data_IF_086786486125
#
_entry.id   IF_086786486125
#
_cell.length_a   1.000
_cell.length_b   1.000
_cell.length_c   1.000
_cell.angle_alpha   90.00
_cell.angle_beta   90.00
_cell.angle_gamma   90.00
#
_symmetry.space_group_name_H-M   'P 1'
#
loop_
_entity.id
_entity.type
_entity.pdbx_description
1 polymer ?
#
# COMPACT_ATOMS: atom_id res chain seq x y z
N UNK A 1 -2.61 -43.26 -41.52
CA UNK A 1 -2.55 -42.80 -39.93
C UNK A 1 -2.39 -41.66 -39.87
N UNK A 2 -3.12 -40.93 -38.89
CA UNK A 2 -3.17 -39.84 -37.88
C UNK A 2 -3.74 -38.26 -38.23
N UNK A 3 -4.25 -38.15 -39.94
CA UNK A 3 -4.90 -36.61 -39.58
C UNK A 3 -5.72 -35.70 -38.87
N UNK A 4 -6.83 -36.89 -38.62
CA UNK A 4 -7.96 -35.92 -37.71
C UNK A 4 -7.18 -36.16 -36.06
N UNK A 5 -6.09 -37.74 -35.63
CA UNK A 5 -5.34 -37.80 -34.10
C UNK A 5 -4.47 -35.95 -34.13
N UNK A 6 -4.17 -35.64 -34.96
CA UNK A 6 -3.33 -34.32 -34.96
C UNK A 6 -4.17 -32.47 -35.06
N UNK A 7 -5.45 -32.72 -35.58
CA UNK A 7 -5.83 -31.95 -35.43
C UNK A 7 -6.79 -31.92 -34.10
N UNK A 8 -7.54 -32.78 -33.58
CA UNK A 8 -7.79 -32.76 -32.59
C UNK A 8 -6.69 -32.64 -31.20
N UNK A 9 -5.33 -32.61 -31.73
CA UNK A 9 -4.53 -32.68 -30.47
C UNK A 9 -4.04 -31.06 -30.57
N UNK A 10 -3.99 -30.60 -32.16
CA UNK A 10 -3.87 -28.93 -31.94
C UNK A 10 -4.93 -28.44 -31.55
N UNK A 11 -6.33 -28.91 -31.70
CA UNK A 11 -7.20 -28.06 -30.77
C UNK A 11 -7.21 -28.02 -29.63
N UNK A 12 -6.58 -29.14 -28.91
CA UNK A 12 -6.43 -29.15 -27.60
C UNK A 12 -5.64 -28.81 -26.92
N UNK A 13 -4.64 -28.05 -27.24
CA UNK A 13 -3.45 -27.54 -27.45
C UNK A 13 -3.51 -25.98 -27.02
N UNK A 14 -4.36 -25.56 -28.02
CA UNK A 14 -4.43 -24.44 -28.35
C UNK A 14 -6.02 -23.76 -27.04
N UNK A 15 -7.12 -24.67 -27.07
CA UNK A 15 -7.89 -24.85 -26.02
C UNK A 15 -7.25 -24.17 -24.42
N UNK A 16 -5.71 -25.12 -24.04
CA UNK A 16 -4.96 -25.29 -23.09
C UNK A 16 -4.42 -23.69 -22.68
N UNK A 17 -3.62 -23.25 -23.83
CA UNK A 17 -3.50 -22.35 -23.91
C UNK A 17 -4.38 -20.82 -23.66
N UNK A 18 -5.15 -21.01 -24.43
CA UNK A 18 -6.40 -19.75 -24.47
C UNK A 18 -6.77 -20.01 -22.37
N UNK A 19 -6.88 -21.62 -21.91
CA UNK A 19 -7.15 -21.20 -20.48
C UNK A 19 -6.19 -21.08 -19.40
N UNK A 20 -4.86 -21.37 -19.96
CA UNK A 20 -3.80 -20.82 -19.19
C UNK A 20 -3.69 -19.23 -19.50
N UNK A 21 -4.37 -18.67 -20.24
CA UNK A 21 -4.07 -16.95 -20.40
C UNK A 21 -5.27 -16.33 -19.63
N UNK A 22 -6.31 -17.28 -19.41
CA UNK A 22 -7.67 -16.35 -18.95
C UNK A 22 -7.44 -16.51 -16.89
N UNK A 23 -6.68 -17.51 -16.43
CA UNK A 23 -5.43 -17.45 -15.30
C UNK A 23 -5.01 -16.38 -14.92
N UNK A 24 -4.07 -15.87 -15.49
CA UNK A 24 -3.16 -14.47 -15.49
C UNK A 24 -4.16 -13.52 -15.49
N UNK A 25 -5.49 -13.42 -15.78
CA UNK A 25 -5.81 -12.22 -15.58
C UNK A 25 -6.96 -12.19 -14.48
N UNK A 26 -7.33 -12.86 -13.71
CA UNK A 26 -7.86 -12.88 -12.32
C UNK A 26 -7.56 -12.03 -11.39
N UNK A 27 -6.15 -11.28 -11.58
CA UNK A 27 -5.38 -10.69 -10.58
C UNK A 27 -6.22 -9.17 -10.50
N UNK A 28 -6.93 -9.04 -10.44
CA UNK A 28 -7.71 -7.35 -10.53
C UNK A 28 -8.50 -7.60 -9.35
N UNK A 29 -8.09 -6.54 -8.37
CA UNK A 29 -8.73 -6.23 -6.89
C UNK A 29 -7.37 -7.05 -5.64
N UNK A 30 -6.41 -5.99 -5.28
CA UNK A 30 -6.03 -6.38 -3.53
C UNK A 30 -6.60 -6.55 -2.18
N UNK A 31 -7.69 -5.71 -2.57
CA UNK A 31 -8.18 -6.05 -1.20
C UNK A 31 -9.69 -7.22 -1.38
N UNK A 32 -9.83 -7.93 -0.14
CA UNK A 32 -10.52 -9.12 0.04
C UNK A 32 -11.91 -9.24 -0.27
N UNK A 33 -12.65 -9.82 -1.35
CA UNK A 33 -13.50 -10.42 -1.91
C UNK A 33 -14.43 -10.18 -0.25
N UNK A 34 -15.65 -8.95 -0.64
CA UNK A 34 -16.59 -9.30 0.92
C UNK A 34 -16.13 -8.44 2.26
N UNK A 35 -15.21 -7.73 1.82
CA UNK A 35 -14.80 -6.63 2.59
C UNK A 35 -14.54 -5.49 2.60
N UNK A 36 -15.34 -4.56 3.43
CA UNK A 36 -16.13 -3.15 3.21
C UNK A 36 -16.68 -2.83 4.47
N UNK A 37 -15.76 -1.56 4.33
CA UNK A 37 -15.76 -0.75 5.42
C UNK A 37 -16.61 0.42 5.31
N UNK A 38 -16.97 1.06 6.61
CA UNK A 38 -17.71 2.36 6.33
C UNK A 38 -17.42 3.75 6.26
N UNK A 39 -17.66 4.41 5.28
CA UNK A 39 -17.21 5.60 5.31
C UNK A 39 -16.54 6.01 6.27
N UNK A 40 -15.54 6.63 5.87
CA UNK A 40 -14.55 7.71 7.25
C UNK A 40 -15.16 9.20 6.60
N UNK A 41 -14.29 9.80 7.96
CA UNK A 41 -14.24 11.53 7.92
C UNK A 41 -12.57 11.46 8.28
N UNK A 42 -12.54 12.13 7.10
CA UNK A 42 -11.03 12.83 6.60
C UNK A 42 -10.78 13.66 8.01
N UNK A 43 -11.72 15.12 8.54
CA UNK A 43 -11.53 15.73 9.37
C UNK A 43 -10.88 15.27 10.97
N UNK A 44 -11.38 14.72 10.72
CA UNK A 44 -11.66 13.61 11.94
C UNK A 44 -10.65 12.78 12.21
N UNK A 45 -10.14 12.27 10.80
CA UNK A 45 -8.74 11.20 10.79
C UNK A 45 -7.20 12.23 10.80
N UNK A 46 -7.58 13.74 10.33
CA UNK A 46 -6.72 14.44 10.34
C UNK A 46 -6.45 14.67 12.20
N UNK A 47 -7.36 15.07 13.12
CA UNK A 47 -7.47 15.67 14.47
C UNK A 47 -7.05 14.41 14.64
N UNK A 48 -7.18 12.93 14.56
CA UNK A 48 -6.74 11.95 15.26
C UNK A 48 -5.47 11.70 15.03
N UNK A 49 -4.13 11.62 14.20
CA UNK A 49 -3.30 11.75 13.69
C UNK A 49 -1.92 12.72 14.26
N UNK A 50 -3.21 13.61 14.85
CA UNK A 50 -2.30 15.07 15.65
C UNK A 50 -2.61 14.65 17.22
N UNK A 51 -3.65 14.03 17.72
CA UNK A 51 -4.31 13.58 19.15
C UNK A 51 -3.33 12.40 19.05
N UNK A 52 -3.34 11.19 18.45
CA UNK A 52 -2.69 9.56 18.58
C UNK A 52 -1.19 10.04 18.62
N UNK A 53 -0.56 11.13 18.38
CA UNK A 53 0.65 11.69 18.48
C UNK A 53 1.32 10.45 16.51
N UNK A 54 0.35 10.36 16.14
CA UNK A 54 1.42 9.95 14.61
C UNK A 54 2.58 10.79 14.08
N UNK A 55 2.46 11.96 14.54
CA UNK A 55 3.37 13.19 14.07
C UNK A 55 4.98 13.13 14.66
N UNK A 56 4.98 12.24 15.24
CA UNK A 56 6.44 12.25 16.01
C UNK A 56 7.28 11.59 15.19
N UNK A 57 6.47 10.83 14.19
CA UNK A 57 7.52 9.99 13.80
C UNK A 57 6.60 10.41 12.24
N UNK A 58 6.12 10.67 11.76
CA UNK A 58 5.18 11.42 10.64
C UNK A 58 5.51 12.17 10.47
N UNK A 59 4.90 12.62 9.32
CA UNK A 59 4.55 14.37 8.32
C UNK A 59 3.82 14.27 7.07
N UNK A 60 2.62 14.91 6.99
CA UNK A 60 1.58 14.89 6.50
C UNK A 60 2.10 16.13 5.49
N UNK A 61 1.29 16.49 4.25
CA UNK A 61 1.04 18.13 3.81
C UNK A 61 0.45 18.69 4.53
N UNK A 62 0.03 18.82 5.33
CA UNK A 62 -0.65 20.01 6.34
C UNK A 62 -0.38 19.72 7.20
N UNK A 63 -0.09 18.32 8.14
CA UNK A 63 0.98 18.30 9.68
C UNK A 63 2.03 18.19 9.46
N UNK A 64 2.70 18.52 10.55
CA UNK A 64 4.49 19.06 10.55
C UNK A 64 4.67 18.22 11.27
N UNK A 65 5.92 17.47 11.16
CA UNK A 65 6.84 16.92 12.17
C UNK A 65 7.41 17.04 13.75
N UNK A 66 6.83 16.41 14.79
CA UNK A 66 7.30 17.26 15.92
C UNK A 66 8.23 15.79 16.89
N UNK A 67 9.29 14.99 16.08
CA UNK A 67 10.39 14.83 16.50
C UNK A 67 11.38 15.52 16.76
N UNK A 68 12.42 15.18 17.30
CA UNK A 68 13.73 16.11 17.51
C UNK A 68 14.89 15.56 16.37
N UNK A 69 15.69 16.36 16.20
CA UNK A 69 16.96 15.81 15.18
C UNK A 69 17.41 15.20 14.71
N UNK A 70 17.28 13.79 15.96
CA UNK A 70 18.09 13.06 15.71
C UNK A 70 16.90 11.61 15.48
N UNK A 71 15.87 11.79 15.42
CA UNK A 71 14.25 10.92 15.25
C UNK A 71 14.44 10.69 14.22
N UNK A 72 13.11 9.68 13.70
CA UNK A 72 12.97 9.15 12.24
C UNK A 72 11.62 10.09 12.16
N UNK A 73 12.55 11.10 10.56
CA UNK A 73 10.64 11.49 9.51
C UNK A 73 10.26 10.62 9.33
N UNK A 74 9.35 10.04 8.57
CA UNK A 74 8.90 9.48 7.65
C UNK A 74 7.43 10.28 6.89
N UNK A 75 7.89 10.95 5.66
CA UNK A 75 6.93 11.83 5.37
C UNK A 75 5.89 10.96 4.67
N UNK A 76 4.51 10.84 5.09
CA UNK A 76 3.50 10.31 4.41
C UNK A 76 2.80 10.90 3.36
N UNK A 77 2.53 10.49 1.85
CA UNK A 77 1.66 11.19 0.98
C UNK A 77 2.55 11.13 0.02
N UNK A 78 2.38 12.41 -0.78
CA UNK A 78 3.35 12.66 -2.50
C UNK A 78 2.37 11.89 -3.28
N UNK A 79 3.83 11.80 -4.41
CA UNK A 79 3.22 11.51 -5.68
C UNK A 79 3.69 10.42 -5.62
N UNK A 80 3.04 9.17 -5.92
CA UNK A 80 3.14 7.68 -6.15
C UNK A 80 3.09 7.33 -7.45
N UNK A 81 3.47 6.08 -7.97
CA UNK A 81 3.07 5.35 -9.27
C UNK A 81 2.21 4.14 -9.45
N UNK A 82 1.51 3.79 -7.95
CA UNK A 82 0.99 3.07 -7.66
C UNK A 82 0.05 3.85 -6.30
N UNK A 83 -1.15 3.35 -6.60
CA UNK A 83 -2.52 3.48 -5.21
C UNK A 83 -1.99 2.70 -3.97
N UNK A 84 -1.88 3.42 -3.04
CA UNK A 84 -2.12 2.85 -1.37
C UNK A 84 -3.76 2.00 -1.56
N UNK A 85 -3.69 0.97 -1.44
CA UNK A 85 -4.92 0.42 -0.86
C UNK A 85 -5.10 0.84 0.45
N UNK A 86 -6.58 0.78 0.51
CA UNK A 86 -6.91 1.07 2.23
C UNK A 86 -6.17 -0.35 3.15
N UNK A 87 -6.28 -1.41 2.57
CA UNK A 87 -5.73 -2.27 3.25
C UNK A 87 -4.08 -2.28 3.46
N UNK A 88 -3.62 -1.55 2.59
CA UNK A 88 -2.05 -1.39 2.63
C UNK A 88 -1.92 -0.52 3.65
N UNK A 89 -2.45 0.68 3.95
CA UNK A 89 -2.69 1.57 5.01
C UNK A 89 -2.94 1.02 6.49
N UNK A 90 -4.42 0.31 6.60
CA UNK A 90 -4.24 -0.43 7.78
C UNK A 90 -3.34 -1.06 8.55
N UNK A 91 -2.88 -1.94 6.93
CA UNK A 91 -1.90 -2.91 7.44
C UNK A 91 -0.84 -2.21 8.21
N UNK A 92 -0.05 -1.37 7.66
CA UNK A 92 0.73 -0.54 8.03
C UNK A 92 0.64 -0.08 9.74
N UNK A 93 -1.00 0.36 9.82
CA UNK A 93 -0.72 1.29 10.93
C UNK A 93 -1.13 -0.41 12.35
N UNK A 94 -1.70 -1.63 11.97
CA UNK A 94 -2.09 -2.93 13.16
C UNK A 94 -1.15 -3.58 13.09
N UNK A 95 -0.17 -3.70 12.09
CA UNK A 95 1.12 -4.59 12.20
C UNK A 95 2.41 -3.34 11.54
N UNK A 96 2.72 -2.40 12.31
CA UNK A 96 3.67 -1.94 11.49
C UNK A 96 5.21 -2.50 11.46
N UNK A 97 5.27 -3.52 12.08
CA UNK A 97 6.69 -4.46 11.73
C UNK A 97 6.28 -5.58 10.42
N UNK A 98 5.27 -5.51 9.66
CA UNK A 98 4.86 -6.40 8.68
C UNK A 98 5.97 -6.11 7.60
N UNK A 99 6.16 -4.83 7.28
CA UNK A 99 6.83 -4.19 5.97
C UNK A 99 7.59 -2.62 6.88
N UNK A 100 8.64 -2.94 6.84
CA UNK A 100 9.71 -1.62 6.97
C UNK A 100 10.27 -0.93 5.81
N UNK A 101 10.23 -0.12 5.32
CA UNK A 101 10.97 0.53 4.15
C UNK A 101 12.43 0.55 4.24
N UNK A 102 13.37 -0.08 3.67
CA UNK A 102 14.99 -0.46 3.70
C UNK A 102 15.25 0.98 3.97
N UNK A 103 15.05 1.99 3.72
CA UNK A 103 15.52 3.59 4.14
C UNK A 103 15.04 3.60 5.42
N UNK A 104 14.26 3.03 6.06
CA UNK A 104 14.37 3.28 7.87
C UNK A 104 14.39 2.01 8.25
N UNK A 105 14.88 1.21 7.96
CA UNK A 105 15.58 0.26 9.09
C UNK A 105 16.10 0.51 10.04
N UNK A 106 17.31 1.59 10.04
CA UNK A 106 18.21 1.45 10.92
C UNK A 106 17.94 2.44 11.92
N UNK A 107 16.72 3.59 12.09
CA UNK A 107 16.61 4.33 12.95
C UNK A 107 14.94 3.95 13.02
N UNK A 108 14.09 3.29 12.30
CA UNK A 108 12.87 2.76 12.46
C UNK A 108 12.66 1.67 13.08
N UNK A 109 13.79 0.63 13.13
CA UNK A 109 13.67 -0.77 14.44
C UNK A 109 14.11 -0.39 15.66
N UNK A 110 13.65 -1.19 16.45
CA UNK A 110 14.57 -1.63 17.66
C UNK A 110 15.61 -2.77 17.30
N UNK A 111 16.37 -3.46 18.57
CA UNK A 111 17.24 -3.70 18.43
C UNK A 111 16.88 -5.81 17.82
N UNK A 112 16.28 -5.79 18.11
CA UNK A 112 15.20 -6.96 17.60
C UNK A 112 14.79 -7.19 16.53
N UNK A 113 14.27 -5.58 15.26
CA UNK A 113 14.40 -5.79 14.11
C UNK A 113 12.67 -5.78 14.15
N UNK A 114 12.03 -5.19 15.27
CA UNK A 114 10.80 -4.71 15.08
C UNK A 114 10.49 -3.54 15.18
N UNK A 115 9.34 -2.59 14.14
CA UNK A 115 9.36 -1.32 14.29
C UNK A 115 8.84 -0.25 15.53
N UNK A 116 9.85 0.41 15.54
CA UNK A 116 9.19 1.32 17.01
C UNK A 116 8.44 2.19 17.29
N UNK A 117 7.13 1.96 15.75
CA UNK A 117 6.02 2.75 15.91
C UNK A 117 5.11 2.21 16.97
N UNK A 118 4.44 2.86 17.71
CA UNK A 118 3.63 2.67 19.00
C UNK A 118 2.52 1.43 18.38
N UNK A 119 2.12 0.84 19.21
CA UNK A 119 1.00 -0.36 18.40
C UNK A 119 -0.25 -0.01 19.29
N UNK A 120 -1.37 0.33 18.30
CA UNK A 120 -2.75 0.80 18.28
C UNK A 120 -3.97 0.11 18.63
N UNK A 121 -3.63 -1.43 18.67
CA UNK A 121 -4.61 -2.18 18.35
C UNK A 121 -5.59 -2.59 19.38
N UNK A 122 -5.38 -1.95 20.91
CA UNK A 122 -6.18 -1.96 21.68
C UNK A 122 -6.79 -0.86 22.61
N UNK A 123 -6.03 0.48 21.64
CA UNK A 123 -5.82 1.60 22.13
C UNK A 123 -6.88 2.81 21.01
N UNK A 124 -7.12 2.14 20.05
CA UNK A 124 -8.16 2.83 19.39
C UNK A 124 -9.62 1.94 18.39
N UNK A 125 -10.66 2.64 19.17
CA UNK A 125 -11.43 1.76 17.92
C UNK A 125 -11.47 2.01 16.43
N UNK A 126 -12.54 0.99 16.10
CA UNK A 126 -12.35 0.29 14.45
C UNK A 126 -12.80 2.13 13.48
N UNK A 127 -13.47 2.57 14.04
CA UNK A 127 -13.77 3.84 13.94
C UNK A 127 -13.30 4.96 13.49
N UNK A 128 -11.72 5.06 14.25
CA UNK A 128 -11.22 6.19 14.49
C UNK A 128 -9.61 5.21 13.59
N UNK A 129 -9.43 4.37 13.35
CA UNK A 129 -8.48 3.72 12.68
C UNK A 129 -9.06 3.67 11.00
N UNK A 130 -10.59 3.53 10.64
CA UNK A 130 -11.08 4.69 9.39
C UNK A 130 -10.74 5.67 8.67
N UNK A 131 -11.23 6.49 9.62
CA UNK A 131 -11.16 7.82 10.22
C UNK A 131 -9.42 8.12 9.86
N UNK A 132 -8.51 7.93 10.52
CA UNK A 132 -7.26 7.75 10.08
C UNK A 132 -7.01 7.34 8.52
N UNK A 133 -7.19 6.16 8.07
CA UNK A 133 -6.53 5.88 6.92
C UNK A 133 -7.07 6.70 5.44
N UNK A 134 -8.63 6.91 6.22
CA UNK A 134 -9.16 8.04 5.24
C UNK A 134 -8.70 9.33 5.01
N UNK A 135 -8.18 10.22 6.16
CA UNK A 135 -7.53 11.10 5.76
C UNK A 135 -6.03 10.87 5.30
N UNK A 136 -5.37 9.59 5.68
CA UNK A 136 -3.99 9.23 5.17
C UNK A 136 -4.32 8.68 3.84
N UNK A 137 -5.48 8.38 2.68
CA UNK A 137 -5.73 8.67 1.57
C UNK A 137 -5.23 9.94 1.06
N UNK A 138 -6.42 10.54 1.03
CA UNK A 138 -6.07 12.39 0.69
C UNK A 138 -4.66 13.04 0.39
N UNK A 139 -3.74 12.32 1.01
CA UNK A 139 -2.27 12.99 0.82
C UNK A 139 -1.64 12.17 0.07
N UNK A 140 -1.98 11.19 -0.88
CA UNK A 140 -1.64 10.87 -2.39
C UNK A 140 -1.63 10.86 -2.96
N UNK A 141 -0.96 11.59 -4.15
CA UNK A 141 -1.55 11.52 -6.01
C UNK A 141 -0.60 10.57 -6.55
N UNK A 142 -1.22 10.13 -7.33
CA UNK A 142 -1.49 8.96 -8.45
C UNK A 142 -0.79 10.26 -9.70
N UNK A 143 0.25 9.71 -9.91
CA UNK A 143 1.80 10.06 -11.09
C UNK A 143 2.05 8.69 -12.01
N UNK A 144 1.74 9.22 -13.12
CA UNK A 144 2.06 8.17 -13.92
C UNK A 144 3.68 8.49 -14.17
N UNK A 145 4.70 7.72 -14.44
CA UNK A 145 5.74 8.12 -14.83
C UNK A 145 6.09 8.55 -16.15
N UNK A 146 6.97 9.67 -16.23
CA UNK A 146 7.32 10.15 -17.89
C UNK A 146 7.92 8.79 -18.63
N UNK A 147 7.54 8.42 -19.87
CA UNK A 147 8.30 7.35 -20.57
C UNK A 147 9.38 8.39 -21.29
N UNK A 148 10.59 8.94 -20.56
CA UNK A 148 11.85 9.62 -21.38
C UNK A 148 12.72 8.39 -21.57
N UNK A 149 12.68 7.88 -22.57
CA UNK A 149 13.12 7.19 -23.51
C UNK A 149 14.32 7.99 -23.99
N UNK A 150 15.54 7.45 -23.22
CA UNK A 150 16.54 8.65 -23.85
C UNK A 150 17.34 7.88 -25.50
N UNK A 151 16.68 8.39 -25.89
CA UNK A 151 17.15 7.99 -27.96
C UNK A 151 18.62 8.49 -27.46
N UNK A 152 18.93 7.55 -27.77
CA UNK A 152 20.59 7.47 -28.09
C UNK A 152 20.40 7.62 -29.76
N UNK A 153 21.48 8.77 -30.25
CA UNK A 153 21.22 8.95 -31.16
C UNK A 153 22.71 8.29 -31.79
N UNK A 154 22.72 7.10 -32.32
CA UNK A 154 24.40 6.98 -32.66
C UNK A 154 24.53 7.37 -33.73
#
# INVERSE_FOLDING_TARGET
MNYENIGVKLSSMVALLFFGLMIFLAGCNQEGKGFALPEGNVDNGKLLFSTLRCNECHSTSEIKWLGNTDDLNVPIGGDVTRVKSYGDLITSIINPSHKIAKGYEVKGTTAEGTSKMMIYNEIITVQELIDIVTYLQTEYNIVTPSNDYYHYYY
#
